data_IF_411611107890
#
_entry.id   IF_411611107890
#
_cell.length_a   1.000
_cell.length_b   1.000
_cell.length_c   1.000
_cell.angle_alpha   90.00
_cell.angle_beta   90.00
_cell.angle_gamma   90.00
#
_symmetry.space_group_name_H-M   'P 1'
#
loop_
_entity.id
_entity.type
_entity.pdbx_description
1 polymer ?
#
# COMPACT_ATOMS: atom_id res chain seq x y z
N UNK A 1 12.56 24.79 39.67
CA UNK A 1 12.10 24.85 38.30
C UNK A 1 10.74 24.13 38.78
N UNK A 2 9.40 24.81 39.12
CA UNK A 2 8.75 24.11 39.35
C UNK A 2 7.55 23.47 37.57
N UNK A 3 7.55 22.14 37.22
CA UNK A 3 6.94 21.82 36.53
C UNK A 3 5.06 22.41 36.55
N UNK A 4 4.77 23.30 35.70
CA UNK A 4 3.71 23.52 35.22
C UNK A 4 3.06 22.61 34.62
N UNK A 5 1.90 21.90 35.75
CA UNK A 5 0.95 20.77 34.73
C UNK A 5 -0.13 21.92 34.18
N UNK A 6 0.28 21.90 33.21
CA UNK A 6 -0.15 22.24 31.45
C UNK A 6 -1.86 21.43 31.56
N UNK A 7 -2.73 21.83 32.72
CA UNK A 7 -4.02 20.39 32.30
C UNK A 7 -4.34 21.62 30.51
N UNK A 8 -5.38 20.48 30.55
CA UNK A 8 -6.21 20.96 29.39
C UNK A 8 -7.00 21.81 29.47
N UNK A 9 -7.35 23.05 28.52
CA UNK A 9 -8.46 23.62 28.99
C UNK A 9 -9.78 22.52 28.16
N UNK A 10 -10.70 22.69 29.52
CA UNK A 10 -12.26 22.13 29.39
C UNK A 10 -13.22 23.38 28.84
N UNK A 11 -14.23 22.19 28.59
CA UNK A 11 -15.75 22.94 28.29
C UNK A 11 -16.24 23.88 29.13
N UNK A 12 -15.36 24.01 30.81
CA UNK A 12 -16.28 24.65 31.82
C UNK A 12 -14.95 26.28 31.71
N UNK A 13 -13.98 26.26 31.24
CA UNK A 13 -12.99 26.94 31.36
C UNK A 13 -13.58 27.88 30.02
N UNK A 14 -14.03 27.47 29.09
CA UNK A 14 -15.03 27.75 27.63
C UNK A 14 -16.21 28.81 28.18
N UNK A 15 -17.26 28.34 28.83
CA UNK A 15 -18.10 28.36 29.69
C UNK A 15 -17.63 29.79 30.74
N UNK A 16 -16.87 29.53 31.09
CA UNK A 16 -16.62 30.55 32.31
C UNK A 16 -16.34 31.85 31.41
N UNK A 17 -15.10 31.86 30.51
CA UNK A 17 -15.04 33.24 29.80
C UNK A 17 -15.99 33.79 28.76
N UNK A 18 -16.56 32.71 28.38
CA UNK A 18 -17.89 33.01 27.05
C UNK A 18 -19.29 33.90 27.90
N UNK A 19 -18.86 33.54 29.46
CA UNK A 19 -20.33 34.09 30.57
C UNK A 19 -21.63 33.28 29.95
N UNK A 20 -20.94 31.95 29.12
CA UNK A 20 -22.49 30.50 29.08
C UNK A 20 -22.42 29.68 29.55
N UNK A 21 -23.61 29.08 30.01
CA UNK A 21 -23.49 27.26 30.65
C UNK A 21 -22.76 26.85 29.63
N UNK A 22 -22.36 25.67 30.19
CA UNK A 22 -21.93 23.96 28.92
C UNK A 22 -22.70 23.91 28.46
N UNK A 23 -23.72 23.58 28.36
CA UNK A 23 -24.17 22.94 27.87
C UNK A 23 -24.84 24.39 26.50
N UNK A 24 -24.70 25.62 26.41
CA UNK A 24 -24.62 26.31 25.14
C UNK A 24 -23.73 26.33 24.30
N UNK A 25 -22.01 26.11 25.35
CA UNK A 25 -20.77 25.96 24.67
C UNK A 25 -20.90 24.70 23.79
N UNK A 26 -21.45 23.53 24.12
CA UNK A 26 -21.71 22.25 23.50
C UNK A 26 -22.76 22.57 22.32
N UNK A 27 -23.40 23.37 22.37
CA UNK A 27 -24.57 23.54 21.59
C UNK A 27 -23.87 24.19 19.83
N UNK A 28 -22.94 25.48 20.54
CA UNK A 28 -22.48 25.99 19.89
C UNK A 28 -21.41 25.66 18.64
N UNK A 29 -20.84 24.69 19.23
CA UNK A 29 -20.09 23.98 19.10
C UNK A 29 -20.05 23.20 18.01
N UNK A 30 -21.18 22.13 18.41
CA UNK A 30 -22.28 20.54 17.85
C UNK A 30 -23.01 21.63 16.62
N UNK A 31 -23.94 22.98 16.91
CA UNK A 31 -24.93 23.11 16.05
C UNK A 31 -24.80 24.34 15.52
N UNK A 32 -23.75 25.23 15.37
CA UNK A 32 -23.97 26.91 15.37
C UNK A 32 -24.80 27.35 14.82
N UNK A 33 -25.56 26.71 13.48
CA UNK A 33 -26.71 27.56 13.02
C UNK A 33 -27.88 27.59 14.16
N UNK A 34 -28.25 26.97 15.26
CA UNK A 34 -29.14 26.85 16.17
C UNK A 34 -28.39 28.03 17.23
N UNK A 35 -27.65 28.47 17.45
CA UNK A 35 -27.33 29.69 18.20
C UNK A 35 -27.21 31.04 17.66
N UNK A 36 -27.57 32.09 18.24
CA UNK A 36 -27.75 33.57 17.60
C UNK A 36 -26.15 33.91 17.51
N UNK A 37 -25.98 34.85 16.50
CA UNK A 37 -24.68 35.15 15.44
C UNK A 37 -23.97 35.42 17.20
N UNK A 38 -24.50 36.46 17.96
CA UNK A 38 -23.81 37.00 18.97
C UNK A 38 -23.30 36.07 20.08
N UNK A 39 -23.94 34.97 20.48
CA UNK A 39 -23.77 33.72 21.28
C UNK A 39 -22.45 33.21 20.72
N UNK A 40 -22.58 32.39 19.68
CA UNK A 40 -22.10 31.91 18.52
C UNK A 40 -20.43 32.32 18.64
N UNK A 41 -19.83 33.94 18.42
CA UNK A 41 -18.83 34.64 18.26
C UNK A 41 -18.03 34.75 19.97
N UNK A 42 -19.01 35.18 20.29
CA UNK A 42 -18.63 34.91 22.21
C UNK A 42 -17.77 33.70 22.25
N UNK A 43 -18.62 32.70 22.12
CA UNK A 43 -18.17 31.26 22.18
C UNK A 43 -16.67 30.74 21.25
N UNK A 44 -16.96 31.30 20.52
CA UNK A 44 -15.50 31.14 19.51
C UNK A 44 -14.52 31.62 20.04
N UNK A 45 -14.88 33.29 20.31
CA UNK A 45 -13.34 33.90 20.92
C UNK A 45 -12.98 32.76 22.18
N UNK A 46 -13.84 32.42 22.90
CA UNK A 46 -13.30 32.42 24.57
C UNK A 46 -12.54 30.53 23.96
N UNK A 47 -13.13 29.92 22.81
CA UNK A 47 -12.37 28.72 22.87
C UNK A 47 -10.64 29.34 22.21
N UNK A 48 -10.58 30.30 21.60
CA UNK A 48 -9.48 30.41 21.32
C UNK A 48 -8.53 31.18 22.31
N UNK A 49 -9.10 31.73 23.23
CA UNK A 49 -8.75 32.63 24.49
C UNK A 49 -8.00 31.55 25.06
N UNK A 50 -8.81 30.39 25.44
CA UNK A 50 -8.55 29.49 26.69
C UNK A 50 -8.06 28.46 25.96
N UNK A 51 -7.56 28.30 24.82
CA UNK A 51 -6.35 27.19 24.00
C UNK A 51 -7.54 25.51 24.17
N UNK A 52 -8.83 25.83 23.59
CA UNK A 52 -9.25 24.79 24.02
C UNK A 52 -9.73 24.10 22.97
N UNK A 53 -9.17 22.90 22.48
CA UNK A 53 -9.53 21.45 21.65
C UNK A 53 -10.76 21.08 21.80
N UNK A 54 -12.07 21.01 21.13
CA UNK A 54 -13.34 20.18 21.10
C UNK A 54 -12.90 19.31 20.88
N UNK A 55 -12.79 18.39 21.82
CA UNK A 55 -12.46 16.51 21.35
C UNK A 55 -13.73 16.26 21.20
N UNK A 56 -13.96 15.92 20.13
CA UNK A 56 -15.21 14.78 19.24
C UNK A 56 -15.45 13.93 19.72
N UNK A 57 -15.26 13.23 20.87
CA UNK A 57 -14.65 12.35 21.65
C UNK A 57 -16.31 11.74 22.17
N UNK A 58 -16.94 13.43 22.68
CA UNK A 58 -18.56 13.17 23.06
C UNK A 58 -19.86 12.90 22.31
N UNK A 59 -19.14 13.16 20.69
CA UNK A 59 -19.96 13.07 19.46
C UNK A 59 -19.81 11.75 18.93
N UNK A 60 -18.62 11.45 18.56
CA UNK A 60 -18.24 9.89 18.55
C UNK A 60 -18.52 9.13 19.57
N UNK A 61 -18.39 8.99 20.72
CA UNK A 61 -18.95 8.57 21.79
C UNK A 61 -20.23 7.86 21.43
N UNK A 62 -21.18 8.73 21.07
CA UNK A 62 -22.44 8.75 20.86
C UNK A 62 -22.67 8.36 19.64
N UNK A 63 -21.95 8.66 18.68
CA UNK A 63 -21.90 7.76 17.24
C UNK A 63 -21.58 6.17 17.04
N UNK A 64 -20.76 5.76 18.28
CA UNK A 64 -19.60 4.85 18.42
C UNK A 64 -18.72 4.67 16.66
N UNK A 65 -18.08 5.71 16.76
CA UNK A 65 -17.46 6.37 15.61
C UNK A 65 -16.07 6.74 16.20
N UNK A 66 -14.97 6.25 16.15
CA UNK A 66 -13.34 6.80 16.21
C UNK A 66 -12.92 7.55 14.98
N UNK A 67 -13.34 7.53 13.94
CA UNK A 67 -12.93 8.58 12.47
C UNK A 67 -11.22 7.98 12.67
N UNK A 68 -11.31 7.10 12.95
CA UNK A 68 -9.46 6.19 12.59
C UNK A 68 -9.96 5.38 11.70
N UNK A 69 -9.01 4.92 10.72
CA UNK A 69 -8.49 3.79 10.09
C UNK A 69 -7.72 3.62 10.06
N UNK A 70 -7.30 2.38 10.09
CA UNK A 70 -5.99 1.61 10.50
C UNK A 70 -5.51 1.06 8.74
N UNK A 71 -4.56 1.31 8.57
CA UNK A 71 -3.46 0.66 7.46
C UNK A 71 -2.37 -0.39 7.28
N UNK A 72 -2.57 -1.47 7.38
CA UNK A 72 -1.47 -2.44 7.61
C UNK A 72 -0.61 -2.65 6.70
N UNK A 73 0.85 -2.32 7.01
CA UNK A 73 1.49 -2.53 5.33
C UNK A 73 2.45 -3.81 6.23
N UNK A 74 3.13 -4.40 4.89
CA UNK A 74 3.99 -5.53 4.90
C UNK A 74 5.35 -4.83 5.89
N UNK A 75 5.68 -3.99 5.28
CA UNK A 75 6.87 -3.11 5.46
C UNK A 75 7.00 -1.76 4.90
N UNK A 76 7.35 -1.36 6.08
CA UNK A 76 6.62 0.46 5.85
C UNK A 76 7.92 1.24 5.28
N UNK A 77 8.98 0.45 5.33
CA UNK A 77 10.43 0.92 4.44
C UNK A 77 10.48 0.62 3.15
N UNK A 78 9.26 -0.03 2.71
CA UNK A 78 9.29 -0.39 1.14
C UNK A 78 8.70 1.03 0.67
N UNK A 79 9.33 1.55 -0.53
CA UNK A 79 8.88 3.12 -1.44
C UNK A 79 7.68 2.51 -1.98
N UNK A 80 7.61 1.28 -2.50
CA UNK A 80 6.37 1.04 -3.34
C UNK A 80 4.96 1.29 -2.53
N UNK A 81 5.06 1.72 -1.20
CA UNK A 81 3.47 1.75 -0.46
C UNK A 81 3.38 3.43 -0.43
N UNK A 82 4.41 3.99 -0.42
CA UNK A 82 4.16 5.45 -0.36
C UNK A 82 2.77 6.11 -1.09
N UNK A 83 2.81 5.73 -2.73
CA UNK A 83 1.52 6.31 -3.39
C UNK A 83 0.11 5.80 -2.88
N UNK A 84 0.09 4.88 -2.67
CA UNK A 84 -0.89 3.73 -2.20
C UNK A 84 -1.59 4.74 -0.60
N UNK A 85 -0.47 4.89 0.01
CA UNK A 85 -1.32 5.33 1.57
C UNK A 85 -1.38 6.53 1.36
N UNK A 86 -0.60 7.45 0.17
CA UNK A 86 -1.10 9.05 0.44
C UNK A 86 -2.36 9.18 -0.69
N UNK A 87 -3.31 8.31 -1.92
CA UNK A 87 -3.99 7.48 -1.86
C UNK A 87 -5.35 7.53 -1.20
N UNK A 88 -4.97 6.71 0.10
CA UNK A 88 -5.53 6.40 1.23
C UNK A 88 -5.70 7.43 2.14
N UNK A 89 -4.81 8.35 2.19
CA UNK A 89 -5.06 9.63 3.08
C UNK A 89 -5.62 10.46 2.72
N UNK A 90 -5.21 11.10 1.62
CA UNK A 90 -6.14 11.98 0.99
C UNK A 90 -7.63 11.31 0.78
N UNK A 91 -7.95 10.62 0.63
CA UNK A 91 -9.74 9.78 0.04
C UNK A 91 -10.10 10.05 1.97
N UNK A 92 -9.29 9.74 2.90
CA UNK A 92 -9.86 9.47 4.52
C UNK A 92 -9.61 11.13 5.23
N UNK A 93 -8.91 11.84 4.21
CA UNK A 93 -8.71 13.66 4.76
C UNK A 93 -10.40 14.22 4.40
N UNK A 94 -10.56 13.78 3.40
CA UNK A 94 -11.85 14.37 2.74
C UNK A 94 -13.17 13.94 3.44
N UNK A 95 -13.34 12.74 3.75
CA UNK A 95 -14.25 12.44 4.54
C UNK A 95 -14.25 12.58 6.10
N UNK A 96 -12.80 13.15 6.67
CA UNK A 96 -12.45 13.62 8.02
C UNK A 96 -12.71 12.60 9.05
N UNK A 97 -11.98 11.38 8.03
CA UNK A 97 -11.07 9.87 8.66
C UNK A 97 -9.86 9.90 8.74
N UNK A 98 -8.72 10.02 10.16
CA UNK A 98 -7.37 10.19 10.24
C UNK A 98 -7.03 8.57 9.79
N UNK A 99 -5.91 8.13 9.19
CA UNK A 99 -5.00 7.45 9.02
C UNK A 99 -3.99 6.87 9.99
N UNK A 100 -3.99 5.66 10.51
CA UNK A 100 -3.28 4.58 11.06
C UNK A 100 -2.28 3.86 10.62
N UNK A 101 -1.21 4.26 11.05
CA UNK A 101 0.05 2.87 9.71
C UNK A 101 0.18 1.73 11.09
N UNK A 102 0.37 0.96 10.82
CA UNK A 102 0.69 -0.34 11.18
C UNK A 102 1.85 -1.41 10.69
N UNK A 103 2.95 -1.19 10.88
CA UNK A 103 3.92 -2.23 10.23
C UNK A 103 4.09 -3.49 10.68
N UNK A 104 3.60 -4.57 9.72
CA UNK A 104 3.43 -5.97 10.71
C UNK A 104 4.68 -6.55 10.41
N UNK A 105 5.78 -6.29 9.89
CA UNK A 105 7.21 -6.65 10.00
C UNK A 105 7.43 -8.21 9.48
N UNK A 106 6.37 -9.03 9.00
CA UNK A 106 5.93 -10.12 8.68
C UNK A 106 6.05 -11.08 10.10
N UNK A 107 5.36 -10.38 10.97
CA UNK A 107 5.36 -11.04 12.38
C UNK A 107 3.64 -11.22 12.99
N UNK A 108 3.08 -12.58 12.52
CA UNK A 108 2.03 -12.85 13.43
C UNK A 108 1.54 -12.22 14.53
N UNK A 109 2.60 -12.00 15.66
CA UNK A 109 1.98 -11.69 16.74
C UNK A 109 1.62 -10.00 16.75
N UNK A 110 1.88 -9.25 16.32
CA UNK A 110 1.54 -7.78 15.76
C UNK A 110 0.41 -7.87 15.26
N UNK A 111 0.10 -8.48 14.40
CA UNK A 111 -1.38 -8.37 13.36
C UNK A 111 -2.79 -8.96 14.41
N UNK A 112 -2.43 -9.75 15.59
CA UNK A 112 -4.06 -9.52 16.39
C UNK A 112 -3.95 -8.78 17.53
N UNK A 113 -2.54 -8.06 17.66
CA UNK A 113 -2.90 -6.44 18.59
C UNK A 113 -3.73 -5.31 17.85
N UNK A 114 -3.71 -5.15 16.29
CA UNK A 114 -4.36 -4.32 15.18
C UNK A 114 -5.71 -5.26 15.00
N UNK A 115 -6.29 -6.18 15.45
CA UNK A 115 -6.91 -6.63 15.26
C UNK A 115 -8.20 -6.07 16.33
N UNK A 116 -7.95 -6.31 17.76
CA UNK A 116 -7.65 -5.58 18.71
C UNK A 116 -8.22 -4.36 19.39
N UNK A 117 -8.18 -3.71 18.05
CA UNK A 117 -8.40 -2.30 17.99
C UNK A 117 -9.28 -2.12 17.06
N UNK A 118 -10.02 -3.18 16.29
CA UNK A 118 -11.21 -2.97 15.30
C UNK A 118 -12.12 -3.19 16.48
N UNK A 119 -11.96 -4.75 17.37
CA UNK A 119 -13.37 -5.22 17.87
C UNK A 119 -13.35 -4.22 19.11
N UNK A 120 -12.42 -3.38 19.63
CA UNK A 120 -13.02 -2.43 20.43
C UNK A 120 -13.11 -1.22 20.41
N UNK A 121 -13.46 -0.83 19.27
CA UNK A 121 -13.99 0.42 18.21
C UNK A 121 -12.78 1.37 18.54
N UNK A 122 -11.76 1.38 18.58
CA UNK A 122 -10.86 2.42 18.19
C UNK A 122 -10.10 2.69 17.13
N UNK A 123 -10.41 2.36 16.17
CA UNK A 123 -10.76 2.22 14.45
C UNK A 123 -12.30 1.64 14.22
N UNK A 124 -12.44 2.26 13.33
CA UNK A 124 -13.77 2.02 12.50
C UNK A 124 -13.76 1.04 11.33
N UNK A 125 -11.97 1.32 10.58
CA UNK A 125 -12.04 0.28 9.32
C UNK A 125 -10.80 -0.30 9.31
N UNK A 126 -10.08 -1.11 8.39
CA UNK A 126 -8.92 -1.38 8.13
C UNK A 126 -8.97 -1.90 6.79
N UNK A 127 -7.73 -0.93 5.90
CA UNK A 127 -7.09 -1.68 4.51
C UNK A 127 -6.08 -2.59 4.77
N UNK A 128 -5.93 -3.90 4.03
CA UNK A 128 -4.65 -4.71 4.25
C UNK A 128 -3.78 -4.33 3.10
N UNK A 129 -2.70 -4.33 3.20
CA UNK A 129 -1.80 -4.21 2.01
C UNK A 129 -0.89 -5.12 1.74
N UNK A 130 -1.13 -6.14 2.30
CA UNK A 130 0.01 -8.03 2.23
C UNK A 130 -1.34 -8.71 2.59
N UNK A 131 -1.01 -9.81 1.90
CA UNK A 131 -1.42 -11.18 2.11
C UNK A 131 -1.81 -12.04 3.00
N UNK A 132 -0.86 -11.32 4.37
CA UNK A 132 -1.21 -12.13 5.43
C UNK A 132 -2.08 -11.41 6.28
N UNK A 133 -3.31 -11.89 6.28
CA UNK A 133 -4.37 -11.77 6.98
C UNK A 133 -4.16 -12.39 8.51
N UNK A 134 -4.30 -11.01 9.53
CA UNK A 134 -4.00 -11.32 11.12
C UNK A 134 -4.76 -12.42 11.80
N UNK A 135 -5.40 -13.27 11.07
CA UNK A 135 -6.34 -13.89 11.77
C UNK A 135 -7.12 -15.03 11.27
N UNK A 136 -6.88 -16.35 11.90
CA UNK A 136 -7.65 -17.65 11.36
C UNK A 136 -9.07 -17.23 11.22
N UNK A 137 -9.52 -16.53 10.41
CA UNK A 137 -11.35 -16.30 10.49
C UNK A 137 -12.24 -17.81 9.20
N UNK A 138 -12.81 -18.35 10.79
CA UNK A 138 -14.10 -19.70 10.31
C UNK A 138 -14.90 -18.48 8.92
N UNK A 139 -15.77 -19.38 8.46
CA UNK A 139 -16.80 -18.75 7.64
C UNK A 139 -17.80 -18.18 8.33
N UNK A 140 -18.01 -18.75 9.47
CA UNK A 140 -18.64 -17.85 10.25
C UNK A 140 -18.50 -16.26 10.87
N UNK A 141 -17.58 -16.35 10.95
CA UNK A 141 -16.63 -14.94 11.82
C UNK A 141 -16.34 -14.12 10.38
N UNK A 142 -16.49 -14.35 9.23
CA UNK A 142 -16.39 -13.28 8.15
C UNK A 142 -17.83 -12.81 8.14
N UNK A 143 -19.22 -13.43 8.41
CA UNK A 143 -20.19 -12.72 8.35
C UNK A 143 -20.14 -11.42 8.80
N UNK A 144 -19.25 -11.57 10.37
CA UNK A 144 -19.80 -10.43 11.35
C UNK A 144 -18.49 -9.60 11.10
N UNK A 145 -17.63 -9.86 10.42
CA UNK A 145 -16.32 -8.85 9.95
C UNK A 145 -16.39 -7.16 9.91
N UNK A 146 -15.56 -6.82 10.39
CA UNK A 146 -15.77 -5.70 10.48
C UNK A 146 -15.55 -4.53 9.54
N UNK A 147 -16.11 -3.66 8.61
CA UNK A 147 -15.35 -3.02 7.37
C UNK A 147 -13.54 -3.04 7.40
N UNK A 148 -13.32 -3.80 5.89
CA UNK A 148 -12.36 -4.06 5.35
C UNK A 148 -12.41 -4.32 4.30
N UNK A 149 -10.67 -3.69 3.62
CA UNK A 149 -10.57 -3.98 2.29
C UNK A 149 -9.21 -4.23 1.69
N UNK A 150 -8.81 -4.90 1.05
CA UNK A 150 -7.82 -5.74 0.58
C UNK A 150 -7.63 -4.32 -0.58
N UNK A 151 -5.71 -4.26 -0.56
CA UNK A 151 -5.44 -3.17 -1.72
C UNK A 151 -4.16 -3.94 -2.05
N UNK A 152 -3.69 -3.93 -3.12
CA UNK A 152 -2.40 -4.52 -4.04
C UNK A 152 -2.39 -5.95 -4.24
N UNK A 153 -2.40 -6.68 -2.92
CA UNK A 153 -2.51 -8.16 -2.86
C UNK A 153 -3.92 -8.81 -2.49
N UNK A 154 -3.97 -9.64 -2.83
CA UNK A 154 -5.68 -10.34 -2.69
C UNK A 154 -5.33 -11.48 -1.98
N UNK A 155 -6.74 -11.95 -1.11
CA UNK A 155 -6.96 -13.39 0.04
C UNK A 155 -8.08 -14.15 -0.89
N UNK A 156 -7.90 -15.24 -2.11
CA UNK A 156 -8.41 -15.60 -2.59
C UNK A 156 -9.69 -16.54 -1.57
N UNK A 157 -9.46 -17.04 -0.62
CA UNK A 157 -10.14 -17.53 1.03
C UNK A 157 -11.32 -16.26 1.15
N UNK A 158 -10.68 -15.24 1.39
CA UNK A 158 -11.16 -14.01 1.63
C UNK A 158 -11.73 -13.55 1.10
N UNK A 159 -13.04 -13.54 1.45
CA UNK A 159 -14.28 -12.67 0.18
C UNK A 159 -14.19 -11.65 1.03
N UNK A 160 -13.35 -10.20 0.83
CA UNK A 160 -12.86 -8.76 0.75
C UNK A 160 -13.13 -8.24 -0.43
N UNK A 161 -13.43 -6.91 -0.32
CA UNK A 161 -13.53 -6.24 -1.28
C UNK A 161 -12.28 -5.77 -1.63
N UNK A 162 -11.46 -6.04 -2.78
CA UNK A 162 -10.53 -5.92 -3.05
C UNK A 162 -9.89 -4.77 -4.48
N UNK A 163 -8.46 -3.93 -3.75
CA UNK A 163 -8.40 -3.57 -5.20
C UNK A 163 -7.08 -3.62 -6.08
N UNK A 164 -6.42 -4.11 -6.97
CA UNK A 164 -5.16 -4.30 -7.51
C UNK A 164 -5.51 -4.34 -9.16
N UNK A 165 -4.15 -4.53 -9.39
CA UNK A 165 -3.83 -5.11 -11.00
C UNK A 165 -4.25 -6.39 -11.77
N UNK A 166 -3.96 -6.77 -12.83
CA UNK A 166 -4.19 -8.11 -13.40
C UNK A 166 -2.57 -8.54 -13.35
N UNK A 167 -2.00 -8.88 -11.78
CA UNK A 167 -0.71 -9.18 -12.16
C UNK A 167 0.07 -10.06 -13.45
N UNK A 168 -0.68 -11.00 -13.55
CA UNK A 168 -0.74 -12.17 -14.47
C UNK A 168 -0.30 -11.75 -15.93
N UNK A 169 -1.24 -10.58 -17.00
CA UNK A 169 -1.22 -9.93 -17.65
C UNK A 169 0.24 -8.91 -17.72
N UNK A 170 0.35 -8.31 -16.77
CA UNK A 170 1.29 -7.33 -16.76
C UNK A 170 2.53 -7.87 -16.49
N UNK A 171 3.10 -8.86 -15.87
CA UNK A 171 4.17 -9.77 -15.76
C UNK A 171 4.43 -10.07 -17.42
N UNK A 172 3.72 -10.95 -17.69
CA UNK A 172 3.17 -11.50 -19.08
C UNK A 172 3.95 -10.45 -20.72
N UNK A 173 3.03 -9.07 -20.24
CA UNK A 173 3.40 -8.32 -21.38
C UNK A 173 4.75 -7.99 -21.33
N UNK A 174 5.54 -7.76 -19.65
CA UNK A 174 7.03 -7.02 -19.52
C UNK A 174 7.64 -8.06 -19.87
N UNK A 175 7.71 -9.43 -19.95
CA UNK A 175 8.42 -10.68 -20.18
C UNK A 175 8.17 -10.66 -21.47
N UNK A 176 7.15 -10.46 -22.34
CA UNK A 176 7.19 -10.49 -24.02
C UNK A 176 8.07 -9.42 -24.73
N UNK A 177 8.11 -7.87 -23.82
CA UNK A 177 8.75 -7.16 -24.54
C UNK A 177 10.44 -7.20 -24.93
N UNK A 178 10.99 -8.16 -23.38
CA UNK A 178 11.94 -8.74 -23.85
C UNK A 178 12.42 -10.05 -24.87
N UNK A 179 11.44 -10.53 -25.13
CA UNK A 179 11.04 -11.53 -26.35
C UNK A 179 11.04 -10.68 -27.91
N UNK A 180 10.27 -9.42 -27.33
CA UNK A 180 10.42 -8.80 -28.53
C UNK A 180 11.48 -8.28 -29.40
N UNK A 181 12.59 -8.01 -28.03
CA UNK A 181 13.70 -7.61 -28.18
C UNK A 181 14.92 -8.51 -28.65
N UNK A 182 14.25 -9.83 -28.50
CA UNK A 182 15.08 -11.02 -29.29
C UNK A 182 15.85 -11.52 -28.08
N UNK A 183 15.72 -11.30 -26.81
CA UNK A 183 15.95 -12.06 -25.82
C UNK A 183 15.84 -13.67 -25.67
N UNK A 184 16.36 -14.44 -25.44
CA UNK A 184 16.15 -16.11 -25.67
C UNK A 184 16.48 -16.59 -24.34
N UNK A 185 17.61 -16.15 -23.02
CA UNK A 185 17.65 -16.39 -22.19
C UNK A 185 17.54 -15.40 -20.77
N UNK A 186 15.88 -15.86 -20.69
CA UNK A 186 15.11 -14.45 -19.66
C UNK A 186 14.98 -15.38 -18.41
N UNK A 187 15.76 -14.44 -17.67
CA UNK A 187 15.37 -14.82 -16.02
C UNK A 187 14.81 -14.32 -15.37
N UNK A 188 14.19 -14.52 -14.11
CA UNK A 188 13.08 -14.31 -13.16
C UNK A 188 13.47 -14.04 -11.51
N UNK A 189 13.77 -13.28 -11.48
CA UNK A 189 13.58 -12.97 -9.59
C UNK A 189 12.45 -12.60 -8.97
N UNK A 190 11.67 -13.17 -8.91
CA UNK A 190 10.76 -13.78 -8.26
C UNK A 190 10.48 -12.86 -6.40
N UNK A 191 8.85 -12.35 -5.50
CA UNK A 191 9.09 -12.47 -4.53
C UNK A 191 8.66 -13.35 -3.86
N UNK A 192 8.14 -13.79 -2.49
CA UNK A 192 8.54 -14.51 -1.86
C UNK A 192 6.86 -15.18 -2.24
N UNK A 193 6.95 -16.55 -2.24
CA UNK A 193 5.88 -17.86 -2.51
C UNK A 193 5.09 -17.67 -1.68
N UNK A 194 5.00 -16.89 -0.74
CA UNK A 194 3.40 -17.24 0.09
C UNK A 194 2.32 -16.40 -0.30
N UNK A 195 3.04 -15.25 -1.11
CA UNK A 195 2.05 -13.93 -1.22
C UNK A 195 1.41 -14.36 -3.22
N UNK A 196 0.24 -14.33 -2.81
CA UNK A 196 -0.73 -14.90 -4.30
C UNK A 196 -0.30 -14.12 -5.20
N UNK A 197 0.38 -12.56 -5.63
CA UNK A 197 0.40 -11.45 -6.84
C UNK A 197 2.07 -11.97 -7.44
N UNK A 198 3.11 -12.89 -6.54
CA UNK A 198 3.91 -13.57 -6.81
C UNK A 198 3.99 -14.45 -8.34
N UNK A 199 2.78 -15.37 -7.01
CA UNK A 199 2.72 -16.45 -7.90
C UNK A 199 1.76 -16.00 -9.66
N UNK A 200 0.97 -15.10 -9.83
CA UNK A 200 0.39 -14.55 -10.69
C UNK A 200 1.84 -14.05 -12.14
N UNK A 201 2.35 -13.34 -11.02
CA UNK A 201 3.40 -12.23 -12.15
C UNK A 201 4.42 -13.79 -12.95
N UNK A 202 4.47 -14.95 -11.70
CA UNK A 202 5.74 -15.90 -12.09
C UNK A 202 4.70 -16.81 -13.13
N UNK A 203 3.29 -16.97 -13.37
CA UNK A 203 2.41 -17.67 -14.61
C UNK A 203 2.31 -16.59 -15.34
N UNK A 204 2.64 -15.51 -15.43
CA UNK A 204 2.70 -14.63 -16.67
C UNK A 204 3.87 -14.52 -16.98
N UNK A 205 4.89 -14.95 -16.76
CA UNK A 205 6.75 -14.74 -17.06
C UNK A 205 6.82 -16.57 -17.86
N UNK A 206 6.12 -17.31 -17.10
CA UNK A 206 6.58 -18.89 -17.66
C UNK A 206 5.32 -18.82 -18.79
N UNK A 207 4.12 -17.98 -18.92
CA UNK A 207 3.33 -18.26 -19.98
C UNK A 207 3.65 -17.43 -21.28
N UNK A 208 4.43 -16.14 -20.68
CA UNK A 208 5.22 -15.48 -22.24
C UNK A 208 6.32 -16.48 -22.45
N UNK A 209 7.37 -17.62 -21.79
CA UNK A 209 7.97 -17.86 -22.66
C UNK A 209 7.40 -19.09 -23.15
N UNK A 210 6.40 -19.65 -22.79
CA UNK A 210 5.57 -20.81 -23.54
C UNK A 210 5.34 -20.50 -24.42
N UNK A 211 4.84 -19.46 -24.95
CA UNK A 211 4.08 -18.66 -26.10
C UNK A 211 5.47 -18.39 -27.01
N UNK A 212 6.51 -18.10 -26.63
CA UNK A 212 7.05 -18.04 -27.80
C UNK A 212 8.35 -19.15 -28.02
N UNK A 213 7.78 -20.21 -27.47
CA UNK A 213 8.16 -21.41 -27.59
C UNK A 213 10.09 -21.61 -26.85
N UNK A 214 10.06 -20.81 -25.94
CA UNK A 214 11.41 -20.79 -25.26
C UNK A 214 11.10 -21.79 -23.96
N UNK A 215 12.41 -22.68 -23.46
CA UNK A 215 12.50 -23.24 -22.63
C UNK A 215 12.36 -22.41 -21.54
N UNK A 216 11.72 -23.35 -20.53
CA UNK A 216 11.37 -23.00 -19.29
C UNK A 216 12.57 -23.40 -18.25
N UNK A 217 13.60 -22.86 -17.69
CA UNK A 217 14.83 -22.79 -16.87
C UNK A 217 14.49 -23.12 -15.21
N UNK A 218 14.51 -23.99 -14.44
CA UNK A 218 14.40 -24.03 -13.43
C UNK A 218 15.91 -22.57 -12.82
N UNK A 219 16.61 -22.85 -13.25
CA UNK A 219 18.26 -22.33 -12.77
C UNK A 219 18.06 -20.70 -13.18
N UNK A 220 16.90 -20.24 -13.85
CA UNK A 220 16.28 -19.03 -14.12
C UNK A 220 15.61 -18.33 -12.99
N UNK A 221 14.87 -19.47 -12.40
CA UNK A 221 13.51 -18.65 -11.59
C UNK A 221 14.21 -18.60 -10.19
N UNK A 222 14.65 -17.56 -9.66
CA UNK A 222 14.95 -17.28 -8.22
C UNK A 222 14.45 -16.57 -7.29
N UNK A 223 14.24 -16.92 -6.24
CA UNK A 223 13.46 -16.50 -4.94
C UNK A 223 14.14 -15.12 -4.64
N UNK A 224 13.36 -13.74 -4.34
CA UNK A 224 13.49 -13.15 -3.40
C UNK A 224 12.93 -12.40 -2.28
N UNK A 225 13.15 -11.17 -1.63
CA UNK A 225 12.13 -11.02 -0.69
C UNK A 225 11.69 -9.30 -0.64
N UNK A 226 12.04 -8.49 -1.82
CA UNK A 226 11.69 -7.45 -2.26
C UNK A 226 12.48 -6.78 -1.73
N UNK A 227 13.62 -6.93 -1.03
CA UNK A 227 15.05 -5.64 -1.11
C UNK A 227 15.96 -5.74 -1.81
N UNK A 228 16.48 -4.73 -2.08
CA UNK A 228 18.01 -4.55 -2.95
C UNK A 228 19.13 -5.04 -2.71
N UNK A 229 19.33 -5.91 -1.48
CA UNK A 229 20.35 -6.75 -1.21
C UNK A 229 19.63 -8.52 -1.55
N UNK A 230 18.33 -8.78 -1.31
CA UNK A 230 18.35 -9.92 -2.18
C UNK A 230 18.51 -9.69 -3.73
N UNK A 231 17.89 -8.66 -4.68
CA UNK A 231 17.87 -8.26 -6.08
C UNK A 231 19.94 -8.64 -6.16
N UNK A 232 20.46 -8.03 -5.67
CA UNK A 232 21.67 -8.07 -5.64
C UNK A 232 22.81 -9.69 -5.59
N UNK A 233 22.10 -10.41 -4.85
CA UNK A 233 22.72 -11.48 -4.17
C UNK A 233 22.00 -11.97 -5.30
N UNK A 234 21.10 -12.26 -6.20
CA UNK A 234 20.34 -13.20 -7.03
C UNK A 234 20.96 -13.06 -8.28
N UNK A 235 21.09 -11.90 -8.47
CA UNK A 235 21.90 -11.58 -9.78
C UNK A 235 22.88 -11.91 -9.90
N UNK A 236 23.76 -11.55 -8.91
CA UNK A 236 25.39 -12.56 -8.77
C UNK A 236 25.38 -13.97 -9.58
N UNK A 237 24.08 -14.86 -8.94
CA UNK A 237 24.15 -16.65 -8.99
C UNK A 237 23.66 -16.14 -10.41
N UNK A 238 22.70 -15.75 -10.76
CA UNK A 238 22.15 -15.66 -12.59
C UNK A 238 23.35 -15.48 -13.23
N UNK A 239 24.08 -14.50 -13.45
CA UNK A 239 25.38 -13.83 -14.27
C UNK A 239 26.33 -14.78 -13.98
N UNK A 240 26.66 -15.45 -12.71
CA UNK A 240 27.44 -16.78 -12.69
C UNK A 240 27.51 -17.83 -13.15
N UNK A 241 26.50 -18.30 -13.70
CA UNK A 241 25.51 -19.92 -14.10
C UNK A 241 26.58 -19.88 -15.42
N UNK A 242 27.00 -21.13 -15.62
CA UNK A 242 26.87 -21.38 -16.90
C UNK A 242 27.24 -20.45 -18.05
N UNK A 243 25.50 -20.31 -18.49
CA UNK A 243 24.89 -20.25 -19.64
C UNK A 243 24.16 -18.78 -18.65
N UNK A 244 24.92 -17.87 -18.51
CA UNK A 244 24.08 -16.44 -17.94
C UNK A 244 22.89 -15.66 -18.92
N UNK A 245 21.50 -15.56 -18.37
CA UNK A 245 20.92 -14.63 -18.76
C UNK A 245 20.93 -13.58 -19.75
N UNK A 246 20.31 -13.26 -20.94
CA UNK A 246 21.11 -11.94 -20.95
C UNK A 246 19.44 -11.06 -20.55
N UNK A 247 18.57 -11.20 -19.96
CA UNK A 247 17.96 -10.64 -19.33
C UNK A 247 17.36 -10.79 -17.94
N UNK A 248 16.68 -10.18 -17.31
CA UNK A 248 16.44 -10.45 -16.42
C UNK A 248 15.12 -9.75 -15.76
N UNK A 249 14.11 -10.42 -15.61
CA UNK A 249 12.76 -9.61 -15.27
C UNK A 249 12.30 -9.96 -13.53
N UNK A 250 12.34 -9.21 -13.06
CA UNK A 250 12.34 -8.87 -11.48
C UNK A 250 10.67 -8.24 -10.90
N UNK A 251 10.36 -8.70 -10.17
CA UNK A 251 9.03 -8.90 -9.37
C UNK A 251 9.10 -7.55 -8.62
N UNK A 252 9.85 -6.71 -8.57
CA UNK A 252 9.88 -5.40 -7.97
C UNK A 252 11.29 -4.42 -8.23
N UNK A 253 11.10 -2.96 -8.36
CA UNK A 253 12.05 -2.16 -8.84
C UNK A 253 12.66 -2.04 -7.96
N UNK A 254 12.71 -2.31 -6.65
CA UNK A 254 13.58 -2.48 -5.42
C UNK A 254 14.71 -3.86 -5.80
N UNK A 255 14.04 -5.04 -6.29
CA UNK A 255 15.21 -5.88 -6.44
C UNK A 255 15.81 -5.38 -8.05
N UNK A 256 15.05 -5.21 -9.06
CA UNK A 256 14.98 -4.98 -10.12
C UNK A 256 16.81 -4.02 -10.02
N UNK A 257 16.65 -2.95 -9.07
CA UNK A 257 17.91 -1.55 -9.00
C UNK A 257 18.65 -2.24 -8.02
N UNK A 258 18.80 -3.36 -7.05
CA UNK A 258 19.86 -3.96 -6.49
C UNK A 258 20.71 -5.16 -7.63
N UNK A 259 19.65 -5.67 -8.61
CA UNK A 259 20.41 -5.98 -9.66
C UNK A 259 21.11 -5.61 -10.70
N UNK A 260 20.76 -4.13 -11.34
CA UNK A 260 21.85 -3.14 -11.64
C UNK A 260 22.73 -2.73 -11.02
N UNK A 261 22.80 -2.91 -9.65
CA UNK A 261 24.39 -2.50 -9.03
C UNK A 261 25.03 -3.37 -8.97
N UNK A 262 24.80 -4.72 -9.07
CA UNK A 262 25.52 -5.87 -8.41
C UNK A 262 25.80 -6.01 -10.02
N UNK A 263 24.88 -6.23 -10.95
CA UNK A 263 25.64 -6.34 -12.65
C UNK A 263 27.08 -5.49 -12.72
N UNK A 264 26.61 -4.01 -12.09
CA UNK A 264 27.63 -2.85 -12.95
C UNK A 264 29.14 -3.38 -12.34
N UNK A 265 28.88 -3.76 -10.75
CA UNK A 265 29.98 -4.47 -9.75
C UNK A 265 30.96 -5.26 -10.77
N UNK A 266 29.91 -6.07 -11.24
CA UNK A 266 30.29 -7.54 -11.99
C UNK A 266 31.26 -7.24 -13.14
N UNK A 267 30.62 -5.54 -13.49
CA UNK A 267 31.52 -4.90 -14.91
C UNK A 267 30.77 -5.45 -15.89
N UNK A 268 29.64 -5.37 -15.94
CA UNK A 268 28.81 -5.59 -16.86
C UNK A 268 28.15 -3.98 -17.27
N UNK A 269 27.97 -3.88 -18.73
CA UNK A 269 26.99 -2.71 -19.15
C UNK A 269 25.94 -2.66 -19.18
N UNK A 270 24.63 -1.71 -18.81
CA UNK A 270 23.32 -2.16 -19.02
C UNK A 270 22.97 -0.69 -19.56
N UNK A 271 22.19 -1.24 -20.79
CA UNK A 271 21.17 -2.44 -20.95
C UNK A 271 22.23 -3.41 -22.09
N UNK A 272 23.47 -3.29 -23.13
CA UNK A 272 24.12 -4.00 -23.49
C UNK A 272 24.53 -4.65 -23.16
N UNK A 273 24.98 -5.81 -22.08
CA UNK A 273 25.23 -6.54 -21.39
C UNK A 273 24.04 -7.68 -20.70
N UNK A 274 23.25 -7.09 -20.17
CA UNK A 274 22.04 -7.57 -19.52
C UNK A 274 21.01 -6.24 -19.45
N UNK A 275 19.42 -6.66 -19.69
CA UNK A 275 19.05 -5.86 -19.87
C UNK A 275 17.63 -6.55 -18.73
N UNK A 276 17.55 -5.32 -18.04
CA UNK A 276 16.92 -5.52 -16.65
C UNK A 276 15.33 -4.62 -16.75
N UNK A 277 14.21 -5.64 -16.18
CA UNK A 277 12.74 -4.88 -16.39
C UNK A 277 12.58 -5.20 -14.99
N UNK A 278 11.89 -4.10 -14.29
CA UNK A 278 11.25 -3.93 -12.83
C UNK A 278 9.68 -4.20 -13.25
N UNK A 279 9.23 -3.79 -11.59
CA UNK A 279 7.54 -3.84 -11.50
C UNK A 279 7.62 -2.95 -10.41
N UNK A 280 6.39 -2.08 -10.44
CA UNK A 280 6.25 -1.29 -9.41
C UNK A 280 5.98 0.26 -9.85
N UNK A 281 7.27 0.69 -10.49
CA UNK A 281 6.86 2.40 -10.78
C UNK A 281 7.33 3.25 -9.85
N UNK A 282 8.20 2.73 -9.03
CA UNK A 282 8.81 3.72 -7.48
C UNK A 282 9.21 4.52 -8.32
N UNK A 283 9.43 5.38 -7.25
CA UNK A 283 9.77 6.60 -7.36
C UNK A 283 11.61 6.73 -8.22
N UNK A 284 12.09 6.05 -7.39
CA UNK A 284 13.84 5.80 -7.91
C UNK A 284 13.89 5.59 -9.30
N UNK A 285 12.84 4.49 -9.74
CA UNK A 285 13.24 3.84 -11.08
C UNK A 285 13.26 4.33 -12.06
N UNK A 286 13.17 5.98 -12.21
CA UNK A 286 13.54 7.05 -13.30
C UNK A 286 14.93 7.58 -13.10
N UNK A 287 14.83 7.71 -11.98
CA UNK A 287 16.61 8.04 -11.98
C UNK A 287 17.48 6.79 -11.49
N UNK A 288 17.52 5.44 -11.69
CA UNK A 288 18.17 4.67 -11.66
C UNK A 288 19.64 4.91 -13.09
N UNK A 289 20.56 4.35 -13.43
CA UNK A 289 21.39 4.64 -14.65
C UNK A 289 21.29 3.00 -15.15
N UNK A 290 21.36 2.58 -16.28
CA UNK A 290 20.35 3.42 -16.58
C UNK A 290 18.75 3.64 -16.31
N UNK A 291 17.60 4.61 -16.51
CA UNK A 291 16.68 4.41 -16.27
C UNK A 291 15.36 3.11 -16.57
N UNK A 292 15.29 2.97 -15.44
CA UNK A 292 14.71 1.40 -15.50
C UNK A 292 13.27 0.95 -16.00
N UNK A 293 13.59 0.72 -17.01
CA UNK A 293 11.84 0.10 -17.65
C UNK A 293 11.27 -0.98 -16.78
N UNK A 294 10.10 -0.40 -16.52
CA UNK A 294 8.89 -1.25 -15.43
C UNK A 294 7.78 -1.31 -15.97
N UNK A 295 7.02 -2.12 -15.33
CA UNK A 295 5.18 -1.84 -14.99
C UNK A 295 5.24 -1.11 -13.93
N UNK A 296 4.41 -0.17 -14.85
CA UNK A 296 4.01 0.90 -13.67
C UNK A 296 2.71 0.62 -13.24
N UNK A 297 2.58 0.36 -11.78
CA UNK A 297 0.95 0.73 -11.14
C UNK A 297 0.51 1.35 -10.55
N UNK A 298 -0.84 1.91 -10.67
CA UNK A 298 -1.39 2.93 -10.28
C UNK A 298 -1.90 3.14 -8.90
N UNK A 299 -0.53 3.14 -8.32
CA UNK A 299 -0.43 2.52 -6.91
C UNK A 299 -1.60 3.90 -6.08
N UNK A 300 -1.20 5.34 -6.51
CA UNK A 300 -2.30 6.04 -5.97
C UNK A 300 -3.77 6.09 -6.07
N UNK A 301 -4.23 5.55 -7.30
CA UNK A 301 -5.74 5.16 -7.23
C UNK A 301 -6.21 3.26 -6.66
N UNK A 302 -4.97 2.82 -6.75
CA UNK A 302 -5.15 1.64 -5.89
C UNK A 302 -5.74 2.37 -4.26
N UNK A 303 -4.86 2.98 -3.49
CA UNK A 303 -4.83 3.47 -2.28
C UNK A 303 -6.10 3.82 -2.58
N UNK A 304 -6.47 5.06 -3.22
CA UNK A 304 -7.79 6.27 -3.40
C UNK A 304 -8.88 5.36 -3.49
N UNK A 305 -9.18 4.62 -4.36
CA UNK A 305 -10.43 3.47 -4.46
C UNK A 305 -10.60 2.51 -3.62
N UNK A 306 -9.23 2.00 -2.18
CA UNK A 306 -9.53 1.02 -1.30
C UNK A 306 -10.30 2.15 -0.24
N UNK A 307 -9.92 3.28 -0.01
CA UNK A 307 -10.61 4.26 0.80
C UNK A 307 -12.02 4.23 0.33
N UNK A 308 -12.08 4.87 -0.61
CA UNK A 308 -13.83 4.79 -1.13
C UNK A 308 -14.48 3.51 -0.76
N UNK A 309 -14.54 2.49 -1.13
CA UNK A 309 -15.02 0.99 -1.17
C UNK A 309 -14.74 0.84 0.49
N UNK A 310 -14.17 1.08 1.57
CA UNK A 310 -14.17 1.20 2.83
C UNK A 310 -14.63 1.76 3.21
N UNK A 311 -15.40 3.48 2.86
CA UNK A 311 -16.38 4.27 2.90
C UNK A 311 -17.34 4.00 2.90
N UNK A 312 -17.58 3.31 1.90
CA UNK A 312 -18.84 2.67 1.65
C UNK A 312 -19.29 1.69 2.13
N UNK A 313 -18.71 0.74 2.65
CA UNK A 313 -18.87 -0.12 3.98
C UNK A 313 -19.38 0.44 5.33
N UNK A 314 -18.58 1.46 5.59
CA UNK A 314 -18.82 2.65 6.97
C UNK A 314 -19.86 3.46 6.78
N UNK A 315 -20.35 3.35 5.33
CA UNK A 315 -21.96 3.67 5.53
C UNK A 315 -23.50 3.08 5.29
N UNK A 316 -22.65 1.30 5.76
CA UNK A 316 -23.66 0.26 5.63
C UNK A 316 -24.62 0.23 4.23
N UNK A 317 -23.53 0.68 3.23
CA UNK A 317 -23.55 0.07 1.62
C UNK A 317 -23.08 -1.21 1.51
N UNK A 318 -23.85 -2.03 0.95
CA UNK A 318 -23.64 -3.54 0.02
C UNK A 318 -22.56 -2.60 -0.65
N UNK A 319 -21.55 -3.23 -0.45
CA UNK A 319 -19.76 -3.56 -1.34
C UNK A 319 -19.61 -5.01 -2.01
N UNK A 320 -19.80 -4.72 -3.23
CA UNK A 320 -19.30 -5.97 -4.22
C UNK A 320 -17.88 -6.70 -3.51
N UNK A 321 -17.90 -7.88 -3.15
CA UNK A 321 -16.99 -8.60 -2.74
C UNK A 321 -16.39 -9.09 -4.21
N UNK A 322 -14.89 -9.23 -3.94
CA UNK A 322 -14.15 -9.57 -5.18
C UNK A 322 -13.10 -7.95 -5.71
N UNK A 323 -12.44 -8.75 -6.78
CA UNK A 323 -11.67 -8.16 -7.31
C UNK A 323 -12.03 -6.58 -8.35
N UNK A 324 -11.65 -5.29 -7.60
CA UNK A 324 -11.80 -4.21 -8.42
C UNK A 324 -10.56 -4.34 -9.66
N UNK A 325 -10.07 -4.43 -10.34
CA UNK A 325 -9.02 -4.90 -11.49
C UNK A 325 -8.80 -2.80 -12.00
N UNK A 326 -7.36 -2.41 -11.89
CA UNK A 326 -7.05 -1.03 -12.57
C UNK A 326 -5.76 -1.41 -13.32
N UNK A 327 -5.76 -0.94 -14.57
CA UNK A 327 -4.91 -0.99 -16.05
C UNK A 327 -3.32 -0.71 -15.04
N UNK A 328 -2.45 -1.34 -15.71
CA UNK A 328 -1.33 -1.48 -15.41
C UNK A 328 -0.66 -0.96 -16.81
N UNK A 329 0.46 -0.01 -17.01
CA UNK A 329 1.21 -0.18 -18.43
C UNK A 329 2.91 -0.16 -18.27
N UNK A 330 3.47 -0.73 -18.87
CA UNK A 330 4.77 -0.91 -19.23
C UNK A 330 5.49 -0.17 -19.96
N UNK A 331 6.28 1.16 -19.08
CA UNK A 331 7.14 1.76 -19.10
C UNK A 331 8.63 1.51 -19.68
N UNK A 332 8.69 2.02 -20.68
CA UNK A 332 9.74 1.41 -21.82
C UNK A 332 10.64 2.41 -21.57
N UNK A 333 12.22 2.39 -20.72
CA UNK A 333 13.17 3.29 -20.57
C UNK A 333 14.25 2.89 -21.07
N UNK A 334 15.52 3.02 -20.17
CA UNK A 334 16.84 3.08 -20.66
C UNK A 334 17.33 1.65 -20.71
N UNK A 335 16.86 1.00 -19.46
CA UNK A 335 17.27 -0.60 -18.77
C UNK A 335 17.38 -1.51 -20.05
N UNK A 336 16.55 -1.91 -20.90
CA UNK A 336 16.70 -3.16 -21.85
C UNK A 336 16.92 -2.30 -23.41
N UNK A 337 17.37 -3.13 -24.21
CA UNK A 337 17.92 -3.38 -25.82
C UNK A 337 18.29 -4.43 -26.17
N UNK A 338 17.86 -4.83 -27.87
CA UNK A 338 18.48 -6.14 -28.36
C UNK A 338 19.53 -6.70 -27.90
N UNK A 339 19.97 -7.77 -27.47
CA UNK A 339 21.15 -8.71 -26.72
C UNK A 339 22.34 -8.70 -28.10
N UNK A 340 23.03 -8.52 -27.22
CA UNK A 340 24.08 -8.31 -28.29
C UNK A 340 24.36 -10.31 -29.07
N UNK A 341 24.71 -10.15 -30.26
CA UNK A 341 24.76 -11.39 -31.05
C UNK A 341 25.95 -12.39 -30.80
#
# INVERSE_FOLDING_TARGET
>A
MEKKNCALATMKDVAKVAGVSTATVSRTLMNPDKVSAHTRQKVENAVLEVGYYPHNLAKNLRRNESRAILVIVPNICDPFFNEIIRGIEEAAAQHGYLVLIGDCKHQQQQEHAFINLLITKRIDGMILLGSNIPFDVSKEEQKNMPPMVMANEFAPELELPTVHIDNLTSAFNATHHLQALGHKRIACITGPESMPLCQYRLQGYIQALRRAGLPIRDEYIIRGDFTHESGAELAEKLLTLTNPPSAIFCHSDVMAIGAMWQAKKMGLKLPEDLSIIGFDNISTAQYSDPPLTTVAQPCYEIGHNSMLLLLEQLQGRMVSKGSRLLDAELLIRGSTCSPKS
#
